data_IF_773982836893
#
_entry.id   IF_773982836893
#
_cell.length_a   1.000
_cell.length_b   1.000
_cell.length_c   1.000
_cell.angle_alpha   90.00
_cell.angle_beta   90.00
_cell.angle_gamma   90.00
#
_symmetry.space_group_name_H-M   'P 1'
#
loop_
_entity.id
_entity.type
_entity.pdbx_description
1 polymer ?
#
# COMPACT_ATOMS: atom_id res chain seq x y z
N UNK A 1 51.12 28.92 42.79
CA UNK A 1 50.71 27.93 43.88
C UNK A 1 49.57 27.00 43.22
N UNK A 2 49.88 25.94 43.21
CA UNK A 2 49.22 24.73 42.49
C UNK A 2 48.38 23.76 43.30
N UNK A 3 47.09 23.77 42.46
CA UNK A 3 46.49 22.13 42.89
C UNK A 3 45.65 22.26 41.39
N UNK A 4 45.78 20.80 40.87
CA UNK A 4 45.52 19.97 40.36
C UNK A 4 44.58 20.15 39.74
N UNK A 5 43.92 19.08 38.64
CA UNK A 5 42.64 18.85 37.78
C UNK A 5 41.65 17.49 38.43
N UNK A 6 40.70 17.51 38.22
CA UNK A 6 39.85 16.55 38.89
C UNK A 6 39.25 16.00 37.00
N UNK A 7 39.77 15.12 36.83
CA UNK A 7 38.92 14.29 36.26
C UNK A 7 37.52 13.62 36.95
N UNK A 8 36.49 13.67 36.14
CA UNK A 8 35.31 12.80 36.37
C UNK A 8 34.55 12.60 35.10
N UNK A 9 34.74 10.85 34.96
CA UNK A 9 33.72 10.01 34.02
C UNK A 9 33.32 10.76 32.81
N UNK A 10 33.85 10.13 31.59
CA UNK A 10 33.67 9.00 30.91
C UNK A 10 32.49 8.39 31.24
N UNK A 11 31.67 8.19 30.89
CA UNK A 11 30.58 7.05 30.71
C UNK A 11 29.20 7.37 30.78
N UNK A 12 28.75 7.92 29.50
CA UNK A 12 27.40 7.82 28.79
C UNK A 12 27.08 6.85 27.69
N UNK A 13 27.63 5.48 28.20
CA UNK A 13 27.24 4.46 27.33
C UNK A 13 25.91 4.61 26.55
N UNK A 14 26.22 4.35 25.20
CA UNK A 14 25.05 3.92 24.19
C UNK A 14 24.58 3.00 25.08
N UNK A 15 23.00 3.67 25.47
CA UNK A 15 21.58 3.06 25.49
C UNK A 15 20.47 3.07 24.13
N UNK A 16 20.85 3.02 23.49
CA UNK A 16 20.19 2.48 21.76
C UNK A 16 20.93 1.78 20.93
N UNK A 17 20.50 0.93 21.26
CA UNK A 17 19.48 -0.10 20.32
C UNK A 17 18.52 -1.49 20.88
N UNK A 18 17.79 -0.71 21.86
CA UNK A 18 16.62 -1.31 21.79
C UNK A 18 14.90 -1.32 21.84
N UNK A 19 14.91 0.42 21.21
CA UNK A 19 13.59 0.83 20.97
C UNK A 19 12.73 0.74 19.98
N UNK A 20 14.04 0.06 18.71
CA UNK A 20 13.37 -0.49 17.77
C UNK A 20 12.41 -1.56 17.27
N UNK A 21 12.33 -2.40 18.30
CA UNK A 21 11.86 -3.64 18.20
C UNK A 21 10.50 -3.56 18.51
N UNK A 22 10.06 -2.63 19.64
CA UNK A 22 8.75 -1.95 19.99
C UNK A 22 7.99 -1.93 19.20
N UNK A 23 8.26 -0.87 18.07
CA UNK A 23 7.49 -0.37 16.88
C UNK A 23 7.54 -1.25 15.74
N UNK A 24 8.26 -2.18 15.60
CA UNK A 24 8.20 -3.32 14.99
C UNK A 24 7.13 -4.23 15.28
N UNK A 25 7.19 -5.11 15.95
CA UNK A 25 6.02 -5.44 16.65
C UNK A 25 4.69 -4.81 16.79
N UNK A 26 4.38 -3.79 17.55
CA UNK A 26 3.02 -3.38 17.03
C UNK A 26 2.63 -3.45 15.87
N UNK A 27 3.16 -2.59 15.32
CA UNK A 27 3.14 -2.45 13.89
C UNK A 27 2.82 -3.92 13.03
N UNK A 28 3.50 -5.16 12.79
CA UNK A 28 2.75 -6.42 12.73
C UNK A 28 1.63 -6.78 12.96
N UNK A 29 1.14 -6.30 14.54
CA UNK A 29 0.20 -7.02 14.94
C UNK A 29 -0.83 -5.97 14.52
N UNK A 30 -0.72 -4.91 14.29
CA UNK A 30 -1.71 -3.42 13.42
C UNK A 30 -2.02 -4.08 12.59
N UNK A 31 -0.97 -4.47 11.39
CA UNK A 31 -1.21 -4.84 10.24
C UNK A 31 -1.81 -6.02 9.75
N UNK A 32 -1.48 -7.12 10.63
CA UNK A 32 -2.74 -8.26 10.20
C UNK A 32 -4.19 -7.75 10.79
N UNK A 33 -4.69 -7.27 11.67
CA UNK A 33 -5.40 -6.60 12.25
C UNK A 33 -6.09 -5.62 11.00
N UNK A 34 -5.20 -4.87 10.39
CA UNK A 34 -6.18 -4.32 9.33
C UNK A 34 -6.37 -5.16 8.08
N UNK A 35 -5.32 -5.96 7.34
CA UNK A 35 -5.47 -6.29 6.55
C UNK A 35 -6.77 -7.88 6.79
N UNK A 36 -7.14 -8.36 8.08
CA UNK A 36 -8.12 -8.76 8.48
C UNK A 36 -9.34 -8.40 8.26
N UNK A 37 -9.43 -6.80 8.91
CA UNK A 37 -10.69 -6.30 8.81
C UNK A 37 -11.21 -6.32 7.20
N UNK A 38 -10.37 -5.70 6.58
CA UNK A 38 -10.34 -5.75 4.83
C UNK A 38 -10.89 -6.55 3.86
N UNK A 39 -10.30 -7.80 4.46
CA UNK A 39 -10.74 -9.37 4.41
C UNK A 39 -11.73 -9.65 4.50
N UNK A 40 -12.74 -9.46 5.81
CA UNK A 40 -13.63 -9.21 5.84
C UNK A 40 -15.03 -8.45 5.80
N UNK A 41 -14.24 -7.23 5.38
CA UNK A 41 -15.06 -5.62 4.68
C UNK A 41 -15.55 -6.39 3.08
N UNK A 42 -14.54 -6.94 2.55
CA UNK A 42 -14.35 -7.62 1.29
C UNK A 42 -15.66 -8.96 1.25
N UNK A 43 -15.05 -9.64 1.93
CA UNK A 43 -15.83 -10.43 1.69
C UNK A 43 -17.52 -10.96 2.37
N UNK A 44 -17.80 -9.71 3.40
CA UNK A 44 -19.08 -9.05 3.32
C UNK A 44 -19.83 -8.24 2.49
N UNK A 45 -19.05 -7.85 1.24
CA UNK A 45 -19.26 -6.85 0.26
C UNK A 45 -19.67 -5.70 0.95
N UNK A 46 -19.05 -5.07 1.81
CA UNK A 46 -19.26 -3.99 2.49
C UNK A 46 -18.30 -3.26 2.01
N UNK A 47 -18.24 -2.80 0.58
CA UNK A 47 -17.00 -1.91 0.36
C UNK A 47 -17.12 -0.24 0.67
N UNK A 48 -18.11 0.24 1.22
CA UNK A 48 -18.53 1.34 1.63
C UNK A 48 -17.83 1.72 2.54
N UNK A 49 -17.60 0.57 3.65
CA UNK A 49 -16.65 0.77 5.04
C UNK A 49 -14.95 0.96 4.81
N UNK A 50 -14.95 0.60 3.34
CA UNK A 50 -13.53 0.76 3.34
C UNK A 50 -12.82 1.90 3.60
N UNK A 51 -13.13 3.04 3.13
CA UNK A 51 -12.87 4.67 3.13
C UNK A 51 -12.11 4.70 4.64
N UNK A 52 -13.10 4.41 5.79
CA UNK A 52 -13.10 4.66 6.93
C UNK A 52 -12.53 3.47 7.81
N UNK A 53 -11.97 2.46 7.48
CA UNK A 53 -10.99 1.58 7.60
C UNK A 53 -9.78 1.97 7.24
N UNK A 54 -9.87 2.56 6.18
CA UNK A 54 -8.42 2.29 5.84
C UNK A 54 -7.23 4.05 5.72
N UNK A 55 -8.52 5.32 6.13
CA UNK A 55 -8.43 6.26 6.60
C UNK A 55 -7.08 6.76 7.54
N UNK A 56 -6.69 5.70 8.57
CA UNK A 56 -5.24 6.14 9.32
C UNK A 56 -4.59 5.68 8.52
N UNK A 57 -4.29 4.62 7.36
CA UNK A 57 -3.56 4.35 6.98
C UNK A 57 -2.35 4.78 5.62
N UNK A 58 -3.40 5.44 5.29
CA UNK A 58 -3.03 6.45 4.15
C UNK A 58 -1.95 7.66 4.51
N UNK A 59 -1.21 7.64 5.53
CA UNK A 59 -0.28 8.72 5.97
C UNK A 59 0.81 8.01 6.61
N UNK A 60 1.00 6.59 6.29
CA UNK A 60 2.26 5.79 6.91
C UNK A 60 3.08 5.78 5.88
N UNK A 61 3.86 5.68 4.82
CA UNK A 61 4.26 5.18 3.94
C UNK A 61 5.43 4.05 4.42
N UNK A 62 4.79 3.12 5.37
CA UNK A 62 5.93 1.46 5.50
C UNK A 62 4.76 0.97 5.80
N UNK A 63 3.62 0.78 5.94
CA UNK A 63 2.78 -0.11 5.78
C UNK A 63 2.66 -0.74 4.40
N UNK A 64 2.93 -1.94 4.21
CA UNK A 64 2.54 -3.40 3.56
C UNK A 64 1.10 -3.29 3.36
N UNK A 65 0.62 -3.53 2.12
CA UNK A 65 -0.54 -3.36 1.24
C UNK A 65 -1.92 -4.31 1.91
N UNK A 66 -3.54 -3.71 2.56
CA UNK A 66 -3.84 -4.06 3.15
C UNK A 66 -4.94 -5.18 2.25
N UNK A 67 -4.54 -5.06 0.81
CA UNK A 67 -4.92 -5.92 0.13
C UNK A 67 -4.12 -7.45 -0.55
N UNK A 68 -3.18 -7.19 0.44
CA UNK A 68 -1.79 -8.02 0.34
C UNK A 68 -3.00 -9.84 -0.02
N UNK A 69 -3.98 -10.14 0.53
CA UNK A 69 -4.72 -11.50 1.15
C UNK A 69 -5.03 -11.46 -1.19
N UNK A 70 -5.57 -10.22 -1.68
CA UNK A 70 -5.86 -10.68 -2.93
C UNK A 70 -4.48 -11.18 -3.62
N UNK A 71 -3.68 -11.65 -3.70
CA UNK A 71 -2.45 -12.02 -4.19
C UNK A 71 -2.82 -13.35 -4.58
N UNK A 72 -3.48 -14.33 -3.04
CA UNK A 72 -3.88 -15.18 -2.64
C UNK A 72 -5.07 -15.99 -3.90
N UNK A 73 -5.69 -14.96 -4.30
CA UNK A 73 -6.75 -15.25 -4.92
C UNK A 73 -6.76 -15.68 -6.37
N UNK A 74 -7.43 -16.58 -6.95
CA UNK A 74 -7.42 -16.32 -8.77
C UNK A 74 -7.52 -15.47 -9.33
N UNK A 75 -6.98 -14.67 -10.25
CA UNK A 75 -6.77 -13.78 -11.30
C UNK A 75 -8.44 -13.27 -11.68
N UNK A 76 -9.16 -13.97 -11.56
CA UNK A 76 -10.60 -13.80 -12.14
C UNK A 76 -11.27 -13.02 -10.79
N UNK A 77 -10.94 -13.55 -10.00
CA UNK A 77 -11.70 -13.28 -8.14
C UNK A 77 -11.62 -12.05 -7.79
N UNK A 78 -10.29 -11.97 -8.30
CA UNK A 78 -9.01 -10.33 -8.00
C UNK A 78 -9.96 -9.44 -8.79
N UNK A 79 -10.06 -9.35 -9.76
CA UNK A 79 -10.65 -8.73 -10.94
C UNK A 79 -11.97 -8.12 -11.02
N UNK A 80 -12.92 -9.19 -10.58
CA UNK A 80 -14.37 -9.19 -10.24
C UNK A 80 -14.43 -8.37 -8.69
N UNK A 81 -13.44 -8.52 -7.68
CA UNK A 81 -13.30 -7.90 -6.18
C UNK A 81 -13.04 -6.33 -6.81
N UNK A 82 -12.07 -6.48 -7.63
CA UNK A 82 -11.85 -4.40 -7.70
C UNK A 82 -12.94 -4.28 -8.06
N UNK A 83 -13.70 -4.75 -9.27
CA UNK A 83 -14.24 -3.96 -10.45
C UNK A 83 -15.39 -3.79 -9.44
N UNK A 84 -16.31 -4.35 -8.29
CA UNK A 84 -17.24 -4.58 -7.88
C UNK A 84 -16.78 -3.26 -6.52
N UNK A 85 -15.78 -2.99 -6.21
CA UNK A 85 -15.27 -2.19 -5.01
C UNK A 85 -15.65 -0.76 -5.93
N UNK A 86 -14.61 -0.59 -7.34
CA UNK A 86 -14.78 0.65 -7.73
C UNK A 86 -16.23 1.32 -8.29
N UNK A 87 -17.20 -0.09 -8.76
CA UNK A 87 -18.37 0.57 -8.44
C UNK A 87 -19.01 0.65 -7.65
N UNK A 88 -18.81 0.50 -6.18
CA UNK A 88 -19.42 1.11 -5.05
C UNK A 88 -19.20 2.39 -5.09
N UNK A 89 -17.78 3.01 -5.25
CA UNK A 89 -17.69 4.30 -5.26
C UNK A 89 -17.94 5.24 -6.47
N UNK A 90 -18.34 4.68 -7.56
CA UNK A 90 -18.70 5.78 -8.23
C UNK A 90 -20.04 6.88 -7.80
N UNK A 91 -20.63 6.44 -7.08
CA UNK A 91 -21.74 7.45 -6.90
C UNK A 91 -21.32 7.77 -5.03
N UNK A 92 -20.10 7.71 -4.36
CA UNK A 92 -19.46 8.03 -3.24
C UNK A 92 -19.11 9.21 -3.16
N UNK A 93 -19.34 10.61 -2.76
CA UNK A 93 -18.77 11.62 -2.11
C UNK A 93 -18.36 12.31 -0.81
N UNK A 94 -17.70 12.73 -0.46
CA UNK A 94 -16.37 12.84 -1.00
C UNK A 94 -15.87 11.83 -1.22
N UNK A 95 -14.82 11.48 -2.07
CA UNK A 95 -14.38 10.55 -2.67
C UNK A 95 -13.21 10.09 -2.47
N UNK A 96 -13.35 8.69 -2.40
CA UNK A 96 -12.26 7.75 -1.04
C UNK A 96 -10.73 7.51 -1.79
N UNK A 97 -9.92 8.90 -1.93
CA UNK A 97 -8.56 8.88 -2.45
C UNK A 97 -7.65 8.08 -2.17
N UNK A 98 -7.70 7.79 -0.54
CA UNK A 98 -6.50 6.60 0.05
C UNK A 98 -7.26 4.99 -0.10
N UNK A 99 -8.31 4.59 -0.90
CA UNK A 99 -8.81 3.45 -1.13
C UNK A 99 -8.10 3.07 -2.46
N UNK A 100 -8.15 4.34 -3.72
CA UNK A 100 -7.52 4.54 -4.73
C UNK A 100 -6.48 4.27 -4.70
N UNK A 101 -5.05 5.09 -4.03
CA UNK A 101 -4.16 4.97 -4.55
C UNK A 101 -3.69 3.42 -3.41
N UNK A 102 -3.82 3.16 -2.30
CA UNK A 102 -3.98 1.89 -1.79
C UNK A 102 -4.10 1.03 -2.81
N UNK A 103 -5.48 0.56 -3.42
CA UNK A 103 -5.39 -0.31 -4.46
C UNK A 103 -4.76 -0.29 -5.62
N UNK A 104 -4.22 1.15 -5.80
CA UNK A 104 -2.85 1.05 -6.86
C UNK A 104 -1.48 0.75 -7.29
N UNK A 105 -1.21 0.73 -5.37
CA UNK A 105 -0.20 0.30 -5.07
C UNK A 105 0.21 -1.30 -4.68
N UNK A 106 -1.29 -1.78 -4.57
CA UNK A 106 -1.38 -3.37 -4.42
C UNK A 106 -1.40 -3.90 -6.16
N UNK A 107 -2.27 -3.06 -6.73
CA UNK A 107 -2.25 -3.86 -8.13
C UNK A 107 -1.04 -3.28 -9.05
N UNK A 108 -0.02 -2.24 -8.61
CA UNK A 108 1.80 -2.14 -9.40
C UNK A 108 2.47 -3.01 -8.73
N UNK A 109 2.30 -3.85 -7.54
CA UNK A 109 3.11 -4.53 -7.02
C UNK A 109 2.46 -6.45 -7.59
N UNK A 110 1.82 -6.39 -8.22
CA UNK A 110 1.51 -7.68 -9.05
C UNK A 110 2.05 -8.01 -10.57
N UNK A 111 2.16 -9.14 -10.62
CA UNK A 111 2.93 -9.74 -11.73
C UNK A 111 1.93 -9.40 -13.17
N UNK A 112 0.40 -8.81 -13.00
CA UNK A 112 -0.35 -9.36 -14.22
C UNK A 112 -1.00 -7.83 -13.65
N UNK A 113 -0.23 -6.48 -13.49
CA UNK A 113 -0.63 -5.26 -13.26
C UNK A 113 -1.51 -4.39 -14.17
N UNK A 114 -1.45 -4.70 -15.29
CA UNK A 114 -1.71 -3.01 -16.05
C UNK A 114 -2.57 -3.41 -16.77
N UNK A 115 -4.08 -4.07 -16.88
CA UNK A 115 -5.24 -3.95 -17.11
C UNK A 115 -5.58 -3.19 -15.44
N UNK A 116 -5.51 -3.79 -14.95
CA UNK A 116 -6.19 -3.19 -13.51
C UNK A 116 -5.57 -1.96 -13.18
N UNK A 117 -4.27 -1.67 -13.21
CA UNK A 117 -3.75 -0.18 -12.61
C UNK A 117 -4.45 0.70 -13.66
N UNK A 118 -4.45 0.46 -14.39
CA UNK A 118 -5.09 1.51 -15.77
C UNK A 118 -6.72 1.88 -15.36
N UNK A 119 -7.26 1.07 -15.16
CA UNK A 119 -8.86 1.03 -14.82
C UNK A 119 -9.22 1.78 -13.10
N UNK A 120 -7.92 1.48 -12.35
CA UNK A 120 -8.10 2.30 -11.20
C UNK A 120 -7.47 3.96 -11.47
N UNK A 121 -6.96 3.86 -11.86
CA UNK A 121 -6.22 5.14 -12.81
C UNK A 121 -7.45 5.79 -13.65
N UNK A 122 -7.93 5.67 -14.31
CA UNK A 122 -8.92 6.30 -14.96
C UNK A 122 -10.06 6.42 -14.06
N UNK A 123 -10.34 5.99 -13.01
CA UNK A 123 -11.54 6.13 -11.82
C UNK A 123 -11.04 7.35 -11.57
N UNK A 124 -9.69 7.36 -10.86
CA UNK A 124 -9.01 8.43 -9.92
C UNK A 124 -8.93 9.79 -10.64
N UNK A 125 -9.05 9.35 -11.96
CA UNK A 125 -8.89 10.58 -13.05
C UNK A 125 -10.27 11.54 -13.04
N UNK A 126 -11.37 10.28 -13.26
CA UNK A 126 -12.78 10.76 -13.53
C UNK A 126 -12.96 11.34 -11.64
N UNK A 127 -12.57 11.06 -10.72
CA UNK A 127 -13.46 11.30 -9.70
C UNK A 127 -12.96 12.80 -9.22
N UNK A 128 -11.83 13.52 -10.05
CA UNK A 128 -11.60 14.59 -9.82
C UNK A 128 -9.83 14.29 -8.89
N UNK A 129 -9.60 12.75 -8.58
CA UNK A 129 -8.65 13.11 -7.81
C UNK A 129 -7.27 13.06 -8.75
N UNK A 130 -6.18 13.16 -7.42
CA UNK A 130 -4.51 13.55 -8.84
C UNK A 130 -3.64 12.37 -7.84
N UNK A 131 -3.71 11.41 -8.70
CA UNK A 131 -3.02 10.18 -8.38
C UNK A 131 -1.54 9.93 -7.79
N UNK A 132 -1.08 9.37 -6.67
CA UNK A 132 0.25 9.55 -5.86
C UNK A 132 0.94 9.13 -6.93
N UNK A 133 2.72 10.00 -6.80
CA UNK A 133 3.78 9.93 -7.65
C UNK A 133 3.76 8.37 -7.92
N UNK A 134 3.44 7.53 -7.09
CA UNK A 134 4.19 6.10 -7.82
C UNK A 134 3.56 5.44 -9.07
N UNK A 135 2.63 6.42 -9.51
CA UNK A 135 2.37 6.44 -11.08
C UNK A 135 3.59 6.07 -12.22
N UNK A 136 4.51 6.62 -11.61
CA UNK A 136 6.52 6.01 -12.17
C UNK A 136 6.26 4.77 -12.20
N UNK A 137 5.99 3.78 -11.23
CA UNK A 137 6.28 2.85 -11.49
C UNK A 137 5.40 1.79 -12.74
N UNK A 138 4.44 2.39 -12.85
CA UNK A 138 3.23 1.85 -14.03
C UNK A 138 3.89 2.96 -15.43
N UNK A 139 4.48 3.47 -15.31
CA UNK A 139 5.79 3.34 -16.28
C UNK A 139 6.89 2.38 -16.73
N UNK A 140 7.10 1.80 -15.53
CA UNK A 140 8.62 0.82 -15.60
C UNK A 140 7.54 -0.28 -16.09
N UNK A 141 6.56 -0.56 -15.22
CA UNK A 141 6.14 -1.70 -15.39
C UNK A 141 4.73 -1.91 -17.01
N UNK A 142 4.73 -0.97 -17.41
CA UNK A 142 4.28 -0.55 -18.92
C UNK A 142 5.72 -0.56 -20.13
N UNK A 143 6.97 -0.40 -19.84
CA UNK A 143 7.93 -0.89 -20.48
C UNK A 143 8.61 -2.25 -20.07
N UNK A 144 7.97 -2.71 -19.16
CA UNK A 144 8.39 -4.21 -18.36
C UNK A 144 7.26 -4.93 -19.79
N UNK A 145 6.83 -4.95 -19.96
CA UNK A 145 5.72 -5.83 -20.60
C UNK A 145 5.49 -5.54 -22.40
N UNK A 146 5.67 -4.33 -22.52
CA UNK A 146 6.22 -4.33 -24.11
C UNK A 146 7.69 -5.05 -24.64
N UNK A 147 8.65 -4.92 -23.50
CA UNK A 147 9.62 -5.66 -23.53
C UNK A 147 9.35 -7.23 -24.13
N UNK A 148 8.69 -7.86 -22.61
CA UNK A 148 8.09 -9.53 -22.79
C UNK A 148 7.32 -9.27 -24.45
N UNK A 149 6.39 -8.45 -24.66
CA UNK A 149 5.94 -8.70 -26.19
C UNK A 149 6.96 -9.17 -27.09
N UNK A 150 8.20 -8.65 -27.21
CA UNK A 150 9.25 -8.13 -28.35
C UNK A 150 9.79 -9.78 -28.28
N UNK A 151 10.28 -10.26 -26.81
CA UNK A 151 11.05 -11.92 -27.24
C UNK A 151 9.98 -12.58 -27.50
N UNK A 152 8.95 -12.67 -27.66
CA UNK A 152 7.91 -13.89 -27.68
C UNK A 152 7.74 -14.13 -28.94
N UNK A 153 7.73 -12.84 -29.90
CA UNK A 153 7.56 -12.26 -31.58
C UNK A 153 9.02 -12.71 -32.32
N UNK A 154 10.22 -13.09 -31.20
CA UNK A 154 11.46 -13.76 -32.22
C UNK A 154 11.49 -15.15 -32.41
N UNK A 155 10.33 -16.16 -31.93
CA UNK A 155 10.64 -17.53 -31.92
C UNK A 155 10.00 -18.07 -32.84
#
# INVERSE_FOLDING_TARGET
MAVRPTKLCKFLFNLYPCLSQSVLIHSISSLNYVEEIVKSAVEAKMYELLPNILAPEGKTGRIPNPFSFLSTLPLRLTTKIIDEILQSFKYVRPQPRVVYDILLSYTLQSPHSLPLCFVILQCTLRSGCLPDPQIKLLSSAWLDCRGQSQYVSSR
#
